data_IF_100554956805
#
_entry.id   IF_100554956805
#
_cell.length_a   1.000
_cell.length_b   1.000
_cell.length_c   1.000
_cell.angle_alpha   90.00
_cell.angle_beta   90.00
_cell.angle_gamma   90.00
#
_symmetry.space_group_name_H-M   'P 1'
#
loop_
_entity.id
_entity.type
_entity.pdbx_description
1 polymer ?
#
# COMPACT_ATOMS: atom_id res chain seq x y z
N UNK A 1 -17.68 -21.37 -15.34
CA UNK A 1 -17.08 -20.63 -13.79
C UNK A 1 -17.48 -19.05 -13.70
N UNK A 2 -18.45 -18.86 -12.86
CA UNK A 2 -19.60 -17.45 -13.50
C UNK A 2 -18.54 -16.43 -12.44
N UNK A 3 -18.65 -15.08 -13.35
CA UNK A 3 -17.44 -14.16 -13.02
C UNK A 3 -18.05 -13.39 -11.73
N UNK A 4 -19.04 -14.19 -11.27
CA UNK A 4 -19.54 -13.51 -10.03
C UNK A 4 -18.45 -14.13 -8.58
N UNK A 5 -18.46 -15.51 -8.73
CA UNK A 5 -17.53 -15.74 -7.63
C UNK A 5 -16.34 -15.07 -7.31
N UNK A 6 -15.48 -14.67 -8.32
CA UNK A 6 -14.22 -14.07 -8.51
C UNK A 6 -14.04 -12.57 -7.23
N UNK A 7 -15.30 -11.95 -7.78
CA UNK A 7 -15.64 -10.57 -6.70
C UNK A 7 -15.56 -10.73 -5.52
N UNK A 8 -16.21 -11.85 -4.28
CA UNK A 8 -16.62 -12.16 -3.39
C UNK A 8 -15.02 -12.80 -2.62
N UNK A 9 -13.85 -13.56 -3.56
CA UNK A 9 -13.02 -13.58 -3.13
C UNK A 9 -11.98 -12.96 -2.50
N UNK A 10 -11.58 -11.88 -3.42
CA UNK A 10 -10.51 -10.71 -2.99
C UNK A 10 -11.18 -9.47 -2.04
N UNK A 11 -12.48 -9.11 -1.87
CA UNK A 11 -13.02 -8.76 -0.44
C UNK A 11 -12.31 -8.56 0.38
N UNK A 12 -12.56 -9.92 1.26
CA UNK A 12 -11.69 -10.48 2.49
C UNK A 12 -10.08 -10.18 2.16
N UNK A 13 -9.86 -10.43 1.25
CA UNK A 13 -8.20 -10.41 1.33
C UNK A 13 -7.72 -8.90 1.15
N UNK A 14 -8.81 -7.78 0.61
CA UNK A 14 -8.04 -6.47 0.66
C UNK A 14 -8.29 -5.89 1.90
N UNK A 15 -9.72 -6.01 2.27
CA UNK A 15 -9.59 -5.69 3.89
C UNK A 15 -8.79 -6.25 4.63
N UNK A 16 -7.82 -7.08 4.51
CA UNK A 16 -6.88 -8.09 5.24
C UNK A 16 -5.78 -7.14 5.03
N UNK A 17 -5.25 -6.70 3.62
CA UNK A 17 -4.03 -5.86 3.72
C UNK A 17 -4.62 -4.59 4.05
N UNK A 18 -5.58 -4.19 3.93
CA UNK A 18 -5.84 -2.67 4.72
C UNK A 18 -5.49 -2.88 6.22
N UNK A 19 -5.94 -3.31 6.23
CA UNK A 19 -5.53 -4.28 7.92
C UNK A 19 -3.93 -3.86 8.36
N UNK A 20 -3.33 -4.27 7.32
CA UNK A 20 -1.69 -3.97 7.55
C UNK A 20 -1.20 -2.29 7.34
N UNK A 21 -2.29 -1.31 6.68
CA UNK A 21 -1.56 -0.61 7.09
C UNK A 21 -2.15 0.21 8.23
N UNK A 22 -2.96 -0.05 9.28
CA UNK A 22 -3.25 0.53 10.30
C UNK A 22 -4.02 1.92 10.35
N UNK A 23 -3.58 2.64 11.48
CA UNK A 23 -3.93 3.79 11.37
C UNK A 23 -3.38 5.00 10.52
N UNK A 24 -2.30 3.85 9.61
CA UNK A 24 -1.27 5.47 8.82
C UNK A 24 -1.63 5.15 7.25
N UNK A 25 -3.02 5.07 7.15
CA UNK A 25 -3.42 5.08 5.63
C UNK A 25 -3.50 6.47 5.20
N UNK A 26 -3.73 7.04 5.70
CA UNK A 26 -3.54 8.83 5.57
C UNK A 26 -2.20 9.56 5.01
N UNK A 27 -1.61 8.86 5.94
CA UNK A 27 0.11 9.18 5.94
C UNK A 27 0.60 8.82 4.95
N UNK A 28 -0.07 7.86 3.95
CA UNK A 28 0.45 7.12 2.31
C UNK A 28 -0.65 7.76 1.59
N UNK A 29 -1.74 8.86 1.78
CA UNK A 29 -2.54 9.28 0.81
C UNK A 29 -3.34 8.10 0.21
N UNK A 30 -3.54 6.53 1.08
CA UNK A 30 -4.49 5.85 1.03
C UNK A 30 -5.70 5.89 1.57
N UNK A 31 -6.24 7.20 1.36
CA UNK A 31 -7.50 7.25 2.09
C UNK A 31 -9.01 6.35 1.65
N UNK A 32 -9.78 6.60 0.71
CA UNK A 32 -10.32 5.63 0.26
C UNK A 32 -10.30 5.04 -1.35
N UNK A 33 -9.79 3.69 -1.54
CA UNK A 33 -8.89 3.13 -2.29
C UNK A 33 -9.80 3.49 -3.53
N UNK A 34 -10.19 4.47 -4.42
CA UNK A 34 -11.56 4.66 -5.68
C UNK A 34 -11.19 4.33 -6.78
N UNK A 35 -10.54 2.90 -6.71
CA UNK A 35 -10.61 1.73 -7.30
C UNK A 35 -11.74 1.33 -7.97
N UNK A 36 -11.92 1.67 -9.33
CA UNK A 36 -13.01 1.45 -9.95
C UNK A 36 -13.30 -0.27 -10.83
N UNK A 37 -11.56 -0.68 -11.07
CA UNK A 37 -12.01 -1.99 -10.89
C UNK A 37 -10.75 -2.96 -10.36
N UNK A 38 -11.02 -3.80 -9.88
CA UNK A 38 -9.96 -4.78 -9.26
C UNK A 38 -8.75 -4.85 -9.30
N UNK A 39 -8.41 -4.64 -10.71
CA UNK A 39 -7.10 -4.55 -11.01
C UNK A 39 -6.28 -3.29 -10.80
N UNK A 40 -7.14 -2.23 -10.73
CA UNK A 40 -6.49 -1.25 -10.35
C UNK A 40 -6.73 -1.05 -8.52
N UNK A 41 -7.53 -1.68 -7.94
CA UNK A 41 -7.03 -1.49 -6.33
C UNK A 41 -5.97 -2.50 -6.53
N UNK A 42 -6.01 -3.48 -6.91
CA UNK A 42 -4.78 -4.24 -6.73
C UNK A 42 -3.52 -3.81 -7.24
N UNK A 43 -3.23 -2.52 -8.29
CA UNK A 43 -2.23 -1.85 -8.32
C UNK A 43 -1.80 -1.20 -7.40
N UNK A 44 -2.71 -0.29 -6.96
CA UNK A 44 -3.44 0.80 -5.97
C UNK A 44 -2.57 -0.02 -4.62
N UNK A 45 -3.11 -0.86 -3.94
CA UNK A 45 -2.31 -1.55 -3.21
C UNK A 45 -0.98 -1.72 -3.14
N UNK A 46 -0.35 -2.60 -4.34
CA UNK A 46 1.09 -2.83 -4.39
C UNK A 46 1.52 -1.93 -4.24
N UNK A 47 1.36 -0.51 -5.20
CA UNK A 47 2.26 1.00 -5.61
C UNK A 47 2.54 1.46 -3.87
N UNK A 48 0.93 1.40 -3.54
CA UNK A 48 1.15 2.14 -1.57
C UNK A 48 2.34 1.62 -1.07
N UNK A 49 2.22 -0.04 -1.19
CA UNK A 49 3.21 -0.81 -0.06
C UNK A 49 5.08 -0.31 -0.82
N UNK A 50 5.02 -0.56 -1.64
CA UNK A 50 6.28 -0.06 -2.15
C UNK A 50 6.92 1.04 -1.86
N UNK A 51 5.97 2.27 -2.23
CA UNK A 51 6.15 3.97 -2.38
C UNK A 51 6.53 3.87 -0.61
N UNK A 52 6.01 3.19 0.13
CA UNK A 52 6.00 3.42 1.68
C UNK A 52 7.29 2.84 1.77
N UNK A 53 8.13 1.73 1.68
CA UNK A 53 9.01 0.69 1.76
C UNK A 53 10.24 1.64 1.35
N UNK A 54 10.25 2.10 0.17
CA UNK A 54 11.04 2.87 -0.34
C UNK A 54 11.63 4.13 0.22
N UNK A 55 10.49 4.68 0.46
CA UNK A 55 10.47 6.42 1.27
C UNK A 55 10.79 5.98 2.56
N UNK A 56 10.98 5.22 3.33
CA UNK A 56 11.79 4.67 4.77
C UNK A 56 12.97 4.18 4.44
N UNK A 57 13.19 3.51 3.14
CA UNK A 57 14.58 3.41 3.12
C UNK A 57 15.45 4.55 2.25
N UNK A 58 14.86 5.56 1.84
CA UNK A 58 15.42 6.81 1.51
C UNK A 58 15.61 7.74 2.75
N UNK A 59 14.78 7.90 3.49
CA UNK A 59 14.85 8.15 4.83
C UNK A 59 16.04 7.98 5.76
N UNK A 60 16.36 6.73 5.26
CA UNK A 60 17.23 5.72 6.77
C UNK A 60 18.80 6.22 5.83
N UNK A 61 18.69 5.83 4.48
CA UNK A 61 19.77 5.80 3.61
C UNK A 61 20.58 7.34 3.70
N UNK A 62 19.49 9.11 4.11
CA UNK A 62 19.85 10.24 4.10
C UNK A 62 20.14 9.90 5.90
N UNK A 63 19.65 9.42 6.79
CA UNK A 63 20.21 9.93 7.99
C UNK A 63 21.15 9.19 8.06
N UNK A 64 21.79 7.87 7.48
CA UNK A 64 23.13 7.42 7.69
C UNK A 64 24.32 8.70 6.71
N UNK A 65 24.25 8.98 6.21
CA UNK A 65 24.95 10.06 5.13
C UNK A 65 25.66 11.00 6.08
N UNK A 66 24.16 11.74 6.82
CA UNK A 66 24.13 12.92 7.53
C UNK A 66 25.07 12.28 8.72
N UNK A 67 24.79 11.08 9.50
CA UNK A 67 25.80 10.67 10.57
C UNK A 67 27.08 10.62 9.80
N UNK A 68 27.50 10.32 8.66
CA UNK A 68 29.12 10.16 8.09
C UNK A 68 29.74 11.19 7.97
N UNK A 69 28.80 12.61 7.60
CA UNK A 69 29.51 13.54 7.55
C UNK A 69 30.05 14.53 8.72
N UNK A 70 29.27 14.26 9.85
CA UNK A 70 29.94 14.60 11.22
C UNK A 70 30.49 14.28 11.72
#
# INVERSE_FOLDING_TARGET
MSQDSEKDYWKPRATVMEGSFGNQKQHYSLGRIKARNMFSERLLLFFGIHTANTAILAAREMARSVKKAA
#
